data_IF_517556413624
#
_entry.id   IF_517556413624
#
_cell.length_a   1.000
_cell.length_b   1.000
_cell.length_c   1.000
_cell.angle_alpha   90.00
_cell.angle_beta   90.00
_cell.angle_gamma   90.00
#
_symmetry.space_group_name_H-M   'P 1'
#
loop_
_entity.id
_entity.type
_entity.pdbx_description
1 polymer ?
#
# COMPACT_ATOMS: atom_id res chain seq x y z
N UNK A 1 -17.24 15.85 27.51
CA UNK A 1 -16.73 14.71 27.13
C UNK A 1 -15.91 14.14 28.58
N UNK A 2 -16.13 13.12 29.27
CA UNK A 2 -15.46 12.54 30.12
C UNK A 2 -13.97 12.41 29.70
N UNK A 3 -13.38 12.52 30.32
CA UNK A 3 -11.74 11.85 30.44
C UNK A 3 -11.37 10.73 29.89
N UNK A 4 -12.17 10.07 30.86
CA UNK A 4 -12.15 8.48 30.41
C UNK A 4 -12.49 7.66 28.57
N UNK A 5 -13.60 8.72 28.15
CA UNK A 5 -14.07 8.73 27.27
C UNK A 5 -12.87 9.04 26.10
N UNK A 6 -12.16 9.88 25.78
CA UNK A 6 -10.81 10.53 25.32
C UNK A 6 -10.02 9.35 25.40
N UNK A 7 -9.77 9.03 26.63
CA UNK A 7 -9.10 7.81 26.51
C UNK A 7 -8.81 6.63 25.85
N UNK A 8 -10.59 5.89 25.98
CA UNK A 8 -10.86 5.12 24.86
C UNK A 8 -10.93 5.40 23.41
N UNK A 9 -11.48 6.49 22.95
CA UNK A 9 -11.28 6.45 21.77
C UNK A 9 -9.96 6.96 20.85
N UNK A 10 -9.24 7.27 21.80
CA UNK A 10 -7.90 7.21 21.56
C UNK A 10 -7.17 6.40 21.35
N UNK A 11 -6.79 4.74 22.18
CA UNK A 11 -6.50 3.51 21.84
C UNK A 11 -7.53 2.81 21.05
N UNK A 12 -8.42 3.55 20.80
CA UNK A 12 -9.47 2.42 19.36
C UNK A 12 -8.62 3.26 18.07
N UNK A 13 -8.78 4.66 18.17
CA UNK A 13 -7.58 4.80 16.79
C UNK A 13 -6.22 4.12 16.60
N UNK A 14 -5.54 4.25 17.97
CA UNK A 14 -4.29 3.42 17.64
C UNK A 14 -4.44 1.84 17.21
N UNK A 15 -5.29 1.26 17.51
CA UNK A 15 -5.84 -0.05 17.14
C UNK A 15 -5.78 -0.66 16.12
N UNK A 16 -6.77 0.45 15.63
CA UNK A 16 -6.90 0.64 13.89
C UNK A 16 -5.95 1.15 13.18
N UNK A 17 -5.00 1.40 13.63
CA UNK A 17 -3.89 2.25 13.10
C UNK A 17 -2.58 1.02 13.02
N UNK A 18 -3.02 0.26 13.75
CA UNK A 18 -1.71 -0.60 14.29
C UNK A 18 -2.59 -2.23 13.18
N UNK A 19 -3.61 -2.32 13.38
CA UNK A 19 -3.84 -3.34 12.24
C UNK A 19 -4.25 -2.99 10.68
N UNK A 20 -4.43 -1.66 10.21
CA UNK A 20 -3.55 -1.36 9.20
C UNK A 20 -2.33 -1.59 8.46
N UNK A 21 -1.79 -1.27 9.66
CA UNK A 21 -0.24 -1.24 9.81
C UNK A 21 0.06 -2.99 9.37
N UNK A 22 -0.45 -3.89 10.45
CA UNK A 22 -0.15 -5.14 10.22
C UNK A 22 -0.61 -5.93 8.58
N UNK A 23 -1.45 -5.79 8.46
CA UNK A 23 -2.46 -5.78 7.12
C UNK A 23 -1.15 -5.60 5.65
N UNK A 24 -0.91 -4.44 6.14
CA UNK A 24 0.31 -4.06 5.14
C UNK A 24 1.34 -4.82 5.11
N UNK A 25 1.91 -5.29 6.32
CA UNK A 25 3.13 -5.77 6.27
C UNK A 25 3.05 -7.51 5.67
N UNK A 26 1.64 -7.82 5.71
CA UNK A 26 1.30 -9.02 5.61
C UNK A 26 1.26 -9.06 4.04
N UNK A 27 1.20 -7.87 3.08
CA UNK A 27 0.85 -7.82 2.36
C UNK A 27 1.77 -7.61 1.66
N UNK A 28 3.13 -6.85 2.19
CA UNK A 28 4.83 -7.22 1.96
C UNK A 28 4.67 -8.30 1.66
N UNK A 29 4.65 -9.23 2.86
CA UNK A 29 5.22 -10.71 2.92
C UNK A 29 4.88 -11.79 2.14
N UNK A 30 3.50 -10.99 1.75
CA UNK A 30 3.01 -11.99 0.67
C UNK A 30 3.61 -11.68 -0.99
N UNK A 31 4.31 -10.85 -1.16
CA UNK A 31 4.61 -10.44 -2.39
C UNK A 31 6.19 -10.39 -2.30
N UNK A 32 6.60 -11.48 -0.90
CA UNK A 32 8.21 -11.21 -1.28
C UNK A 32 8.74 -10.23 -1.20
N UNK A 33 8.43 -9.43 -0.21
CA UNK A 33 9.09 -7.82 0.12
C UNK A 33 9.08 -7.78 1.48
N UNK A 34 9.71 -6.53 2.26
CA UNK A 34 9.38 -6.03 3.71
C UNK A 34 9.27 -4.75 3.59
N UNK A 35 7.95 -4.22 4.31
CA UNK A 35 8.25 -2.74 4.62
C UNK A 35 8.95 -1.98 4.69
N UNK A 36 10.60 -2.79 5.19
CA UNK A 36 11.47 -1.80 5.00
C UNK A 36 12.56 -1.66 4.20
N UNK A 37 12.24 -2.90 2.84
CA UNK A 37 13.05 -3.34 2.02
C UNK A 37 11.88 -1.71 0.70
N UNK A 38 10.93 -1.87 1.12
CA UNK A 38 10.51 -0.82 0.18
C UNK A 38 11.04 0.33 0.68
N UNK A 39 10.78 0.86 1.82
CA UNK A 39 11.02 2.00 2.34
C UNK A 39 12.66 2.50 2.20
N UNK A 40 13.47 1.38 1.81
CA UNK A 40 14.90 1.51 1.85
C UNK A 40 14.92 2.06 -0.29
N UNK A 41 14.26 1.50 -0.96
CA UNK A 41 13.92 1.41 -2.19
C UNK A 41 13.14 3.02 -2.77
N UNK A 42 12.06 2.68 -1.94
CA UNK A 42 11.14 4.11 -2.54
C UNK A 42 10.76 5.54 -1.71
N UNK A 43 12.10 5.30 -0.32
CA UNK A 43 12.01 6.12 0.56
C UNK A 43 10.59 6.41 1.59
N UNK A 44 9.48 5.81 0.90
CA UNK A 44 8.25 6.45 1.15
C UNK A 44 7.41 5.18 0.71
N UNK A 45 6.32 4.96 1.75
CA UNK A 45 4.80 3.76 1.15
C UNK A 45 4.29 4.71 -0.01
N UNK A 46 3.92 6.38 -0.35
CA UNK A 46 3.89 7.05 -1.34
C UNK A 46 4.30 6.99 -2.45
N UNK A 47 5.51 6.67 -2.81
CA UNK A 47 6.38 6.73 -4.29
C UNK A 47 6.38 5.24 -4.22
N UNK A 48 6.08 4.11 -3.16
CA UNK A 48 6.06 2.81 -3.79
C UNK A 48 4.52 2.63 -4.89
N UNK A 49 3.25 3.33 -4.01
CA UNK A 49 2.10 3.60 -4.41
C UNK A 49 1.83 3.90 -5.84
N UNK A 50 2.83 5.07 -6.02
CA UNK A 50 2.63 5.96 -7.33
C UNK A 50 3.51 5.12 -8.11
N UNK A 51 4.40 4.11 -7.74
CA UNK A 51 4.91 2.99 -8.80
C UNK A 51 4.42 1.99 -9.17
N UNK A 52 3.31 1.49 -8.38
CA UNK A 52 3.08 0.38 -8.34
C UNK A 52 1.42 0.85 -9.63
N UNK A 53 0.63 2.33 -9.49
CA UNK A 53 -0.17 2.72 -9.91
C UNK A 53 0.32 3.03 -11.60
N UNK A 54 1.53 3.78 -11.78
CA UNK A 54 2.40 3.72 -13.30
C UNK A 54 2.65 1.94 -13.90
N UNK A 55 2.96 1.15 -13.25
CA UNK A 55 3.48 -0.28 -13.25
C UNK A 55 1.72 -0.85 -13.95
N UNK A 56 0.75 -0.72 -13.29
CA UNK A 56 -0.69 -0.84 -13.40
C UNK A 56 -0.91 0.03 -14.88
N UNK A 57 -0.96 1.06 -14.96
CA UNK A 57 -1.19 1.51 -16.22
C UNK A 57 -0.05 1.27 -17.48
N UNK A 58 1.04 0.89 -17.10
CA UNK A 58 2.16 0.34 -18.53
C UNK A 58 1.92 -1.08 -18.76
N UNK A 59 1.51 -1.84 -17.67
CA UNK A 59 0.92 -3.32 -18.20
C UNK A 59 -0.14 -2.76 -18.76
N UNK A 60 -1.38 -2.39 -18.58
CA UNK A 60 -2.81 -1.93 -19.53
C UNK A 60 -2.65 -1.37 -20.82
N UNK A 61 -1.80 -0.55 -20.78
CA UNK A 61 -1.09 0.14 -22.14
C UNK A 61 -0.43 -1.00 -23.51
N UNK A 62 0.40 -2.40 -22.59
CA UNK A 62 0.94 -3.03 -23.28
C UNK A 62 -0.13 -3.94 -23.68
N UNK A 63 -1.60 -4.31 -23.00
CA UNK A 63 -2.33 -5.12 -23.73
C UNK A 63 -3.35 -4.43 -25.37
N UNK A 64 -2.91 -3.16 -25.07
CA UNK A 64 -3.64 -2.40 -26.46
C UNK A 64 -3.14 -2.27 -27.35
N UNK A 65 -1.93 -2.23 -26.90
CA UNK A 65 -1.01 -2.48 -28.61
C UNK A 65 -0.43 -3.64 -29.29
N UNK A 66 -0.38 -4.85 -28.37
CA UNK A 66 -0.28 -6.06 -29.11
C UNK A 66 -1.34 -6.57 -29.61
N UNK A 67 -2.82 -6.12 -29.54
CA UNK A 67 -3.96 -6.24 -30.56
C UNK A 67 -3.92 -5.15 -31.61
N UNK A 68 -3.10 -4.49 -31.79
CA UNK A 68 -3.27 -3.68 -33.11
C UNK A 68 -2.28 -4.27 -34.48
N UNK A 69 -1.51 -5.13 -33.96
CA UNK A 69 -0.30 -5.74 -34.88
C UNK A 69 -0.84 -7.02 -35.58
N UNK A 70 -2.12 -7.76 -35.28
CA UNK A 70 -2.63 -8.60 -35.82
C UNK A 70 -3.97 -8.51 -36.50
N UNK A 71 -4.04 -7.17 -37.22
CA UNK A 71 -5.16 -7.17 -38.17
C UNK A 71 -4.41 -6.57 -39.62
#
# INVERSE_FOLDING_TARGET
MSPLKRRVTKLEQYRQSNDVGWELDRAFERAGTTRAAVMTEFGSLRAYRDWLVAQDRASDGSVATVRREMQ
#
